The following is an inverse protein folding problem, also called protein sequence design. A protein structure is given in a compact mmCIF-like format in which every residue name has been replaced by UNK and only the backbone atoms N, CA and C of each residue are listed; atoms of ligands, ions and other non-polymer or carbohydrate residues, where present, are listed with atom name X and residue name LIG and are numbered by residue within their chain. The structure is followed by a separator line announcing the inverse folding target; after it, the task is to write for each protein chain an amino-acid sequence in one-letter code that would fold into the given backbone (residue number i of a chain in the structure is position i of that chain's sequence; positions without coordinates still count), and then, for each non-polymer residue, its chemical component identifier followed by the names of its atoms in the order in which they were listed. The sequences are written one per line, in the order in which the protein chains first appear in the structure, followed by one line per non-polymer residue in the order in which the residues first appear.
data_IF_954354321792
#
_entry.id   IF_954354321792
#
_cell.length_a   1.000
_cell.length_b   1.000
_cell.length_c   1.000
_cell.angle_alpha   90.00
_cell.angle_beta   90.00
_cell.angle_gamma   90.00
#
_symmetry.space_group_name_H-M   'P 1'
#
loop_
_entity.id
_entity.type
_entity.pdbx_description
1 polymer ?
#
# COMPACT_ATOMS: atom_id res chain seq x y z
N UNK A 1 -25.71 14.38 -15.65
CA UNK A 1 -24.97 13.14 -15.06
C UNK A 1 -25.35 11.79 -14.36
N UNK A 2 -24.89 11.23 -14.03
CA UNK A 2 -24.81 9.83 -13.49
C UNK A 2 -25.04 10.02 -12.23
N UNK A 3 -24.65 11.09 -11.21
CA UNK A 3 -24.98 11.78 -10.02
C UNK A 3 -25.44 13.01 -9.77
N UNK A 4 -26.31 13.36 -9.13
CA UNK A 4 -26.72 14.71 -8.22
C UNK A 4 -25.82 15.13 -7.48
N UNK A 5 -25.72 16.56 -7.90
CA UNK A 5 -25.13 17.78 -6.73
C UNK A 5 -25.62 17.39 -4.96
N UNK A 6 -24.82 16.83 -4.38
CA UNK A 6 -25.01 17.26 -3.11
C UNK A 6 -25.33 18.06 -2.16
N UNK A 7 -26.90 18.11 -2.11
CA UNK A 7 -27.32 19.45 -1.53
C UNK A 7 -26.65 19.37 -0.07
N UNK A 8 -27.08 21.20 0.34
CA UNK A 8 -26.44 21.55 1.24
C UNK A 8 -26.45 20.76 2.99
N UNK A 9 -28.03 20.82 2.82
CA UNK A 9 -28.43 19.65 4.17
C UNK A 9 -27.55 18.48 4.49
N UNK A 10 -27.25 17.97 3.08
CA UNK A 10 -26.70 16.36 2.78
C UNK A 10 -25.20 16.84 3.92
N UNK A 11 -24.74 18.04 3.72
CA UNK A 11 -23.29 18.82 3.94
C UNK A 11 -23.34 18.38 5.32
N UNK A 12 -24.63 19.30 6.14
CA UNK A 12 -24.98 19.65 7.65
C UNK A 12 -25.18 18.09 8.31
N UNK A 13 -26.37 17.33 7.66
CA UNK A 13 -26.22 16.31 8.28
C UNK A 13 -24.97 15.15 8.64
N UNK A 14 -24.51 15.08 7.84
CA UNK A 14 -22.80 14.10 7.52
C UNK A 14 -21.73 14.94 8.80
N UNK A 15 -22.20 16.45 9.46
CA UNK A 15 -20.86 16.81 9.45
C UNK A 15 -19.31 16.76 8.45
N UNK A 16 -19.73 17.64 7.21
CA UNK A 16 -18.63 17.22 6.04
C UNK A 16 -17.28 18.08 6.30
N UNK A 17 -17.42 18.65 7.27
CA UNK A 17 -15.87 19.26 7.82
C UNK A 17 -15.16 18.50 9.03
N UNK A 18 -15.80 17.04 9.33
CA UNK A 18 -15.09 16.32 10.10
C UNK A 18 -14.61 14.77 9.33
N UNK A 19 -15.06 15.03 8.16
CA UNK A 19 -14.62 13.49 7.35
C UNK A 19 -12.76 14.15 7.14
N UNK A 20 -11.95 12.94 7.21
CA UNK A 20 -10.84 13.06 6.95
C UNK A 20 -9.88 13.88 6.37
N UNK A 21 -8.98 14.38 6.24
CA UNK A 21 -8.31 14.92 5.48
C UNK A 21 -8.14 14.79 4.06
N UNK A 22 -8.08 13.70 3.60
CA UNK A 22 -6.96 12.98 2.62
C UNK A 22 -8.41 12.81 1.62
N UNK A 23 -10.21 12.52 1.83
CA UNK A 23 -11.08 12.65 1.66
C UNK A 23 -11.91 13.76 1.09
N UNK A 24 -11.60 15.53 2.16
CA UNK A 24 -12.12 16.62 1.42
C UNK A 24 -11.19 16.67 0.07
N UNK A 25 -12.40 17.62 -0.41
CA UNK A 25 -11.99 18.32 -1.53
C UNK A 25 -10.95 18.61 -2.27
N UNK A 26 -9.74 18.06 -3.16
CA UNK A 26 -10.98 18.13 -4.40
C UNK A 26 -11.37 16.23 -4.47
N UNK A 27 -10.97 15.52 -3.59
CA UNK A 27 -11.66 14.07 -3.76
C UNK A 27 -13.54 14.13 -3.52
N UNK A 28 -14.07 14.02 -4.54
CA UNK A 28 -14.88 13.15 -4.50
C UNK A 28 -15.92 14.71 -5.11
N UNK A 29 -15.36 15.91 -5.52
CA UNK A 29 -15.83 16.73 -6.46
C UNK A 29 -15.68 16.46 -7.81
N UNK A 30 -16.38 17.63 -8.38
CA UNK A 30 -16.58 18.00 -9.82
C UNK A 30 -16.23 19.45 -9.62
N UNK A 31 -15.71 20.22 -11.02
CA UNK A 31 -16.28 21.42 -10.87
C UNK A 31 -16.61 22.33 -9.83
N UNK A 32 -15.68 22.01 -8.86
CA UNK A 32 -16.11 22.56 -7.06
C UNK A 32 -17.50 22.43 -6.93
N UNK A 33 -18.11 21.15 -6.97
CA UNK A 33 -19.60 20.76 -6.57
C UNK A 33 -18.98 19.24 -6.09
N UNK A 34 -19.96 19.20 -5.33
CA UNK A 34 -20.10 17.50 -3.86
C UNK A 34 -20.75 17.03 -4.45
N UNK A 35 -20.31 15.27 -4.86
CA UNK A 35 -21.21 14.31 -5.97
C UNK A 35 -21.22 13.66 -5.21
N UNK A 36 -20.68 12.81 -3.71
CA UNK A 36 -20.85 11.83 -3.01
C UNK A 36 -20.91 12.25 -1.64
N UNK A 37 -21.41 11.16 -0.92
CA UNK A 37 -21.29 10.93 0.40
C UNK A 37 -20.42 9.66 0.98
N UNK A 38 -19.24 10.03 1.57
CA UNK A 38 -17.73 9.21 2.41
C UNK A 38 -18.98 8.32 3.02
N UNK A 39 -18.98 6.67 3.25
CA UNK A 39 -19.27 6.09 4.20
C UNK A 39 -17.86 5.29 4.79
N UNK A 40 -17.26 5.03 3.85
CA UNK A 40 -16.17 4.04 4.54
C UNK A 40 -14.91 4.58 3.48
N UNK A 41 -13.29 4.01 4.29
CA UNK A 41 -12.51 4.40 3.70
C UNK A 41 -10.98 3.22 3.87
N UNK A 42 -10.81 3.32 3.03
CA UNK A 42 -9.48 1.86 3.21
C UNK A 42 -8.08 2.78 3.03
N UNK A 43 -7.29 1.85 4.03
CA UNK A 43 -5.85 2.40 3.92
C UNK A 43 -4.73 1.05 3.72
N UNK A 44 -3.97 1.02 3.24
CA UNK A 44 -3.36 0.01 3.12
C UNK A 44 -2.06 -0.09 4.11
N UNK A 45 -2.33 -1.31 5.09
CA UNK A 45 -1.29 -1.21 5.61
C UNK A 45 -0.54 -2.76 5.95
N UNK A 46 0.90 -2.46 6.27
CA UNK A 46 1.25 -3.73 6.37
C UNK A 46 1.55 -4.49 7.35
N UNK A 47 0.50 -6.10 7.24
CA UNK A 47 0.18 -6.42 8.79
C UNK A 47 1.52 -7.34 8.73
N UNK A 48 1.63 -7.54 9.96
CA UNK A 48 2.75 -9.00 10.34
C UNK A 48 2.59 -9.89 11.62
N UNK A 49 2.72 -11.23 11.40
CA UNK A 49 2.85 -12.17 12.71
C UNK A 49 3.87 -11.76 13.53
N UNK A 50 3.21 -11.37 14.65
CA UNK A 50 4.33 -10.69 15.81
C UNK A 50 4.84 -11.96 16.14
N UNK A 51 4.61 -13.08 16.74
CA UNK A 51 4.98 -14.36 16.84
C UNK A 51 6.43 -15.01 15.89
N UNK A 52 5.92 -14.46 14.97
CA UNK A 52 7.06 -15.21 14.03
C UNK A 52 8.40 -14.41 14.04
N UNK A 53 7.96 -13.15 14.32
CA UNK A 53 9.13 -12.10 14.70
C UNK A 53 9.34 -12.03 15.95
N UNK A 54 8.87 -12.36 16.96
CA UNK A 54 9.44 -12.69 18.07
C UNK A 54 9.89 -14.32 18.44
N UNK A 55 10.15 -14.76 17.71
CA UNK A 55 10.57 -16.30 17.93
C UNK A 55 11.98 -16.45 17.98
N UNK A 56 12.63 -16.70 18.90
CA UNK A 56 14.11 -17.24 18.89
C UNK A 56 14.91 -17.98 18.33
N UNK A 57 14.27 -19.07 17.82
CA UNK A 57 14.74 -20.08 16.53
C UNK A 57 14.41 -19.68 15.62
N UNK A 58 14.02 -18.65 15.17
CA UNK A 58 13.75 -17.96 13.85
C UNK A 58 14.94 -17.12 13.65
N UNK A 59 14.85 -16.27 14.74
CA UNK A 59 16.46 -15.30 14.83
C UNK A 59 17.28 -15.68 15.30
N UNK A 60 17.65 -16.78 15.69
CA UNK A 60 18.82 -18.16 15.56
C UNK A 60 19.28 -18.99 14.30
N UNK A 61 18.48 -19.04 13.33
CA UNK A 61 17.84 -19.60 12.08
C UNK A 61 18.52 -18.66 10.86
N UNK A 62 18.31 -17.20 11.54
CA UNK A 62 18.34 -15.98 10.84
C UNK A 62 19.67 -15.95 10.86
N UNK A 63 20.07 -15.27 11.58
CA UNK A 63 21.81 -14.97 12.35
C UNK A 63 22.62 -16.51 11.50
N UNK A 64 22.49 -17.78 12.12
CA UNK A 64 23.39 -18.46 11.34
C UNK A 64 23.26 -18.94 9.86
N UNK A 65 22.14 -18.33 9.46
CA UNK A 65 22.50 -18.13 7.98
C UNK A 65 22.64 -17.01 7.13
N UNK A 66 23.47 -16.70 8.09
CA UNK A 66 24.27 -15.17 7.60
C UNK A 66 22.94 -14.30 6.69
N UNK A 67 21.33 -13.95 7.75
CA UNK A 67 20.57 -13.12 7.30
C UNK A 67 21.25 -11.79 7.54
N UNK A 68 20.43 -10.64 6.70
CA UNK A 68 21.56 -9.02 7.22
C UNK A 68 20.78 -8.58 8.51
N UNK A 69 21.51 -8.01 9.16
CA UNK A 69 21.04 -7.56 10.70
C UNK A 69 20.18 -8.14 11.63
N UNK A 70 19.56 -7.72 12.88
CA UNK A 70 18.65 -8.33 13.47
C UNK A 70 17.40 -9.29 12.87
N UNK A 71 17.26 -9.97 13.28
CA UNK A 71 15.58 -10.42 13.19
C UNK A 71 14.82 -9.80 13.46
N UNK A 72 13.57 -9.35 12.45
CA UNK A 72 12.59 -8.50 13.05
C UNK A 72 11.84 -7.80 12.17
N UNK A 73 10.58 -7.43 12.42
CA UNK A 73 9.68 -6.69 11.24
C UNK A 73 10.20 -6.17 9.91
N UNK A 74 10.26 -6.27 8.72
CA UNK A 74 10.90 -5.79 7.88
C UNK A 74 10.32 -4.70 7.42
N UNK A 75 11.03 -3.40 7.24
CA UNK A 75 11.01 -2.02 7.01
C UNK A 75 11.21 -1.42 5.61
N UNK A 76 11.47 -2.60 4.57
CA UNK A 76 12.03 -1.79 3.43
C UNK A 76 11.42 -3.39 2.88
N UNK A 77 11.26 -2.99 1.53
CA UNK A 77 10.64 -4.35 0.33
C UNK A 77 12.25 -4.82 0.14
N UNK A 78 13.07 -4.70 0.24
CA UNK A 78 14.04 -5.83 0.64
C UNK A 78 14.37 -6.49 1.11
N UNK A 79 13.81 -6.63 2.72
CA UNK A 79 13.80 -6.82 3.91
C UNK A 79 12.81 -7.56 3.92
N UNK A 80 11.72 -7.16 3.11
CA UNK A 80 10.21 -8.39 3.00
C UNK A 80 10.88 -9.45 1.80
N UNK A 81 11.78 -9.21 0.77
CA UNK A 81 12.25 -10.27 0.02
C UNK A 81 13.29 -11.27 0.80
N UNK A 82 14.03 -10.72 1.67
CA UNK A 82 15.43 -11.65 2.23
C UNK A 82 14.38 -12.63 3.00
N UNK A 83 13.72 -11.98 4.59
CA UNK A 83 12.85 -12.36 4.70
C UNK A 83 11.72 -13.73 4.35
N UNK A 84 10.84 -13.44 3.22
CA UNK A 84 10.27 -14.30 2.68
C UNK A 84 11.17 -15.21 1.76
N UNK A 85 12.69 -15.05 1.22
CA UNK A 85 13.31 -16.21 1.08
C UNK A 85 14.00 -17.32 1.94
N UNK A 86 14.07 -16.01 3.12
CA UNK A 86 14.58 -17.03 4.50
C UNK A 86 13.80 -18.04 4.98
N UNK A 87 12.07 -17.70 5.13
CA UNK A 87 10.90 -18.20 5.27
C UNK A 87 10.77 -19.94 4.60
N UNK A 88 11.13 -19.45 3.38
CA UNK A 88 10.65 -20.16 2.59
C UNK A 88 10.83 -21.89 3.14
N UNK A 89 9.66 -22.91 2.79
CA UNK A 89 10.10 -23.87 3.38
C UNK A 89 10.43 -24.55 4.69
N UNK A 90 9.80 -23.16 5.64
CA UNK A 90 10.23 -23.47 6.88
C UNK A 90 8.87 -23.82 7.37
N UNK A 91 8.78 -24.37 8.68
CA UNK A 91 7.56 -24.23 9.81
C UNK A 91 8.00 -23.69 10.60
N UNK A 92 6.27 -23.51 11.36
CA UNK A 92 6.37 -22.68 12.53
C UNK A 92 5.06 -22.93 13.36
N UNK A 93 5.30 -23.79 14.51
CA UNK A 93 4.36 -24.34 15.16
C UNK A 93 3.65 -25.21 14.57
N UNK A 94 4.25 -26.30 13.79
CA UNK A 94 3.72 -27.45 12.93
C UNK A 94 3.11 -27.04 11.56
N UNK A 95 3.17 -25.47 11.24
CA UNK A 95 2.59 -25.23 9.47
C UNK A 95 3.60 -24.23 8.73
N UNK A 96 3.75 -24.70 7.82
CA UNK A 96 3.84 -24.19 6.85
C UNK A 96 4.07 -22.39 7.03
N UNK A 97 5.28 -21.75 6.95
CA UNK A 97 5.17 -20.23 7.55
C UNK A 97 5.57 -19.33 5.92
N UNK A 98 5.11 -18.54 5.34
CA UNK A 98 5.29 -17.94 4.20
C UNK A 98 5.51 -16.63 4.58
N UNK A 99 6.58 -15.88 4.18
CA UNK A 99 7.02 -14.77 4.33
C UNK A 99 6.46 -13.27 3.60
N UNK A 100 5.18 -13.39 2.64
CA UNK A 100 4.78 -12.54 2.30
C UNK A 100 3.38 -13.01 1.20
N UNK A 101 2.32 -12.46 1.62
CA UNK A 101 1.39 -12.78 1.35
C UNK A 101 1.00 -11.58 0.19
N UNK A 102 1.07 -12.04 -1.65
CA UNK A 102 0.73 -10.89 -2.34
C UNK A 102 -1.10 -11.50 -3.16
N UNK A 103 -1.41 -10.07 -3.49
CA UNK A 103 -2.57 -10.30 -3.98
C UNK A 103 -2.64 -11.02 -5.21
N UNK A 104 -2.92 -12.43 -5.88
CA UNK A 104 -2.91 -12.74 -6.70
C UNK A 104 -3.26 -12.48 -8.62
N UNK A 105 -3.75 -11.38 -8.26
CA UNK A 105 -5.09 -10.84 -9.38
C UNK A 105 -4.12 -10.37 -10.20
N UNK A 106 -3.73 -11.07 -11.40
CA UNK A 106 -2.63 -9.61 -12.47
C UNK A 106 -3.45 -8.44 -12.93
N UNK A 107 -4.80 -8.00 -12.56
CA UNK A 107 -5.45 -7.45 -13.66
C UNK A 107 -6.81 -6.99 -12.86
N UNK A 108 -7.60 -5.38 -12.79
CA UNK A 108 -8.05 -4.92 -12.31
C UNK A 108 -7.71 -4.23 -10.95
N UNK A 109 -8.89 -3.20 -10.51
CA UNK A 109 -8.65 -2.20 -9.59
C UNK A 109 -7.88 -2.48 -7.90
N UNK A 110 -8.39 -3.94 -7.93
CA UNK A 110 -7.32 -4.03 -6.59
C UNK A 110 -6.11 -4.61 -6.98
N UNK A 111 -6.19 -4.93 -8.07
CA UNK A 111 -4.21 -5.50 -8.61
C UNK A 111 -3.50 -4.24 -8.58
N UNK A 112 -3.40 -3.34 -9.27
CA UNK A 112 -3.28 -2.19 -9.19
C UNK A 112 -2.48 -1.67 -7.92
N UNK A 113 -4.15 -1.73 -6.85
CA UNK A 113 -3.62 -0.81 -5.75
C UNK A 113 -2.70 -1.48 -4.98
N UNK A 114 -2.19 -2.77 -4.68
CA UNK A 114 -1.42 -3.64 -4.32
C UNK A 114 0.20 -3.00 -5.02
N UNK A 115 0.18 -3.05 -6.30
CA UNK A 115 0.96 -2.98 -6.99
C UNK A 115 1.52 -1.05 -6.92
N UNK A 116 0.98 -0.12 -7.09
CA UNK A 116 0.68 0.96 -6.59
C UNK A 116 1.10 1.37 -4.80
N UNK A 117 0.99 0.57 -3.80
CA UNK A 117 1.29 0.54 -2.90
C UNK A 117 2.68 0.57 -2.94
N UNK A 118 3.36 -1.01 -3.17
CA UNK A 118 4.56 -1.22 -3.73
C UNK A 118 5.41 -0.30 -3.91
N UNK A 119 4.96 0.37 -5.25
CA UNK A 119 5.58 1.48 -6.28
C UNK A 119 5.57 2.70 -5.64
N UNK A 120 4.67 3.09 -4.57
CA UNK A 120 4.74 4.17 -3.79
C UNK A 120 6.17 4.69 -2.83
N UNK A 121 6.71 3.68 -2.67
CA UNK A 121 7.90 3.76 -1.86
C UNK A 121 8.96 4.50 -2.81
N UNK A 122 8.77 3.90 -3.92
CA UNK A 122 10.20 4.36 -4.89
C UNK A 122 9.32 5.62 -6.05
N UNK A 123 8.53 5.39 -6.23
CA UNK A 123 7.86 6.21 -7.50
C UNK A 123 6.90 7.57 -7.13
N UNK A 124 6.45 7.63 -5.60
CA UNK A 124 6.11 9.03 -5.23
C UNK A 124 7.21 10.08 -4.80
N UNK A 125 7.62 10.97 -4.53
CA UNK A 125 8.37 12.28 -3.56
C UNK A 125 7.10 13.14 -3.42
N UNK A 126 7.55 13.62 -1.73
CA UNK A 126 6.15 14.23 -0.96
C UNK A 126 6.64 15.95 -2.00
N UNK A 127 7.75 16.19 -2.06
CA UNK A 127 8.27 17.59 -3.74
C UNK A 127 7.17 17.49 -4.56
N UNK A 128 7.25 15.98 -5.21
CA UNK A 128 6.24 15.87 -6.61
C UNK A 128 4.55 16.11 -6.45
N UNK A 129 4.27 16.60 -6.75
CA UNK A 129 2.42 16.78 -6.70
C UNK A 129 2.19 15.66 -8.01
N UNK A 130 2.75 15.14 -8.49
CA UNK A 130 2.69 14.16 -9.72
C UNK A 130 2.96 12.85 -9.05
N UNK A 131 2.16 11.68 -9.83
CA UNK A 131 2.43 10.02 -9.56
C UNK A 131 2.30 9.42 -10.77
N UNK A 132 1.25 9.23 -10.95
CA UNK A 132 0.96 8.26 -11.88
C UNK A 132 0.83 8.67 -13.80
N UNK A 133 0.44 10.17 -13.84
CA UNK A 133 0.52 11.06 -14.79
C UNK A 133 1.53 12.63 -14.55
N UNK A 134 1.82 12.52 -15.34
CA UNK A 134 2.29 14.34 -15.56
C UNK A 134 0.96 14.91 -15.43
N UNK A 135 1.44 16.38 -14.56
CA UNK A 135 0.39 16.91 -13.98
C UNK A 135 -0.21 17.76 -15.13
N UNK A 136 0.60 18.52 -16.04
CA UNK A 136 0.67 19.20 -17.29
C UNK A 136 0.31 18.64 -18.94
N UNK A 137 1.04 17.35 -18.70
CA UNK A 137 0.79 16.70 -20.05
C UNK A 137 -0.17 15.84 -20.01
N UNK A 138 -0.65 14.95 -18.83
CA UNK A 138 -1.42 13.84 -18.65
C UNK A 138 -0.78 12.17 -19.28
N UNK A 139 1.00 12.66 -19.88
CA UNK A 139 1.34 11.52 -19.98
C UNK A 139 1.53 10.72 -19.17
N UNK A 140 1.26 9.27 -19.04
CA UNK A 140 1.87 8.65 -17.99
C UNK A 140 3.28 8.21 -18.08
N UNK A 141 3.26 8.02 -16.31
CA UNK A 141 4.55 7.84 -15.82
C UNK A 141 5.39 6.91 -15.20
N UNK A 142 4.17 5.14 -15.67
CA UNK A 142 4.15 4.14 -15.04
C UNK A 142 5.50 3.39 -15.55
N UNK A 143 5.88 4.11 -16.53
CA UNK A 143 6.74 2.94 -17.12
C UNK A 143 8.56 2.65 -16.40
N UNK A 144 8.41 4.04 -15.68
CA UNK A 144 9.65 5.11 -15.40
C UNK A 144 10.57 3.63 -14.59
N UNK A 145 12.16 3.98 -14.08
CA UNK A 145 12.90 2.92 -13.43
C UNK A 145 12.52 2.83 -12.03
N UNK A 146 11.61 3.56 -11.72
CA UNK A 146 10.92 3.41 -10.21
C UNK A 146 9.73 2.47 -10.18
N UNK A 147 9.20 2.43 -11.12
CA UNK A 147 8.08 1.22 -11.41
C UNK A 147 8.91 0.06 -11.30
N UNK A 148 9.80 0.32 -12.46
CA UNK A 148 10.73 -0.59 -12.93
C UNK A 148 11.43 -1.62 -11.58
N UNK A 149 11.87 -1.07 -10.72
CA UNK A 149 12.31 -1.34 -9.72
C UNK A 149 11.24 -2.07 -8.33
N UNK A 150 10.23 -1.31 -8.48
CA UNK A 150 9.05 -1.93 -7.39
C UNK A 150 8.70 -3.00 -7.69
N UNK A 151 8.64 -3.65 -9.16
CA UNK A 151 8.19 -4.74 -9.64
C UNK A 151 9.41 -5.92 -9.29
N UNK A 152 10.77 -5.53 -9.38
CA UNK A 152 12.03 -6.38 -9.27
C UNK A 152 11.87 -6.50 -8.23
N UNK A 153 11.59 -5.75 -6.94
CA UNK A 153 12.04 -6.29 -5.23
C UNK A 153 10.18 -7.16 -4.96
#
# INVERSE_FOLDING_TARGET
GLTSEMPDWVKDQIDMKDVVAYLQPPVGTWDGKQYRVTVDGDAHNFNYRTDVFADADLAKAWKDGGGGGEWGVPKTWQQVQAVTKFLKGKQFQGQDVFGYLDAPKAWGGFGFYFLGSRASAYAKHPDDKAWLFDADTMKPRINNPAWVRAIQD
#
